data_IF_881385442946
#
_entry.id   IF_881385442946
#
_cell.length_a   1.000
_cell.length_b   1.000
_cell.length_c   1.000
_cell.angle_alpha   90.00
_cell.angle_beta   90.00
_cell.angle_gamma   90.00
#
_symmetry.space_group_name_H-M   'P 1'
#
loop_
_entity.id
_entity.type
_entity.pdbx_description
1 polymer ?
#
# COMPACT_ATOMS: atom_id res chain seq x y z
N UNK A 1 23.22 22.64 -20.65
CA UNK A 1 23.88 23.13 -19.98
C UNK A 1 25.59 22.93 -19.36
N UNK A 2 26.37 23.27 -19.57
CA UNK A 2 27.53 22.48 -18.78
C UNK A 2 27.12 23.04 -17.11
N UNK A 3 27.91 22.22 -16.84
CA UNK A 3 28.41 22.95 -15.32
C UNK A 3 29.05 23.41 -14.53
N UNK A 4 28.66 24.38 -14.08
CA UNK A 4 29.39 25.56 -13.53
C UNK A 4 29.84 24.99 -12.35
N UNK A 5 31.35 25.59 -11.84
CA UNK A 5 32.00 24.64 -10.65
C UNK A 5 31.76 23.32 -10.33
N UNK A 6 32.17 23.01 -9.23
CA UNK A 6 32.30 21.50 -8.78
C UNK A 6 31.21 21.14 -8.01
N UNK A 7 29.95 20.88 -9.22
CA UNK A 7 28.76 20.46 -8.71
C UNK A 7 28.51 18.69 -8.84
N UNK A 8 27.51 18.28 -8.55
CA UNK A 8 27.23 16.60 -8.43
C UNK A 8 27.31 16.78 -9.92
N UNK A 9 27.38 15.67 -10.54
CA UNK A 9 27.24 14.79 -12.28
C UNK A 9 25.44 15.12 -12.12
N UNK A 10 25.07 15.54 -13.28
CA UNK A 10 23.22 15.45 -13.41
C UNK A 10 23.28 14.02 -13.86
N UNK A 11 22.37 13.66 -12.83
CA UNK A 11 21.69 12.31 -13.61
C UNK A 11 20.01 12.00 -13.12
N UNK A 12 19.28 13.16 -14.16
CA UNK A 12 18.12 13.13 -14.21
C UNK A 12 17.58 12.53 -15.32
N UNK A 13 16.68 11.34 -15.08
CA UNK A 13 16.14 10.68 -15.75
C UNK A 13 14.80 11.29 -16.57
N UNK A 14 15.02 11.80 -17.37
CA UNK A 14 13.50 12.96 -17.93
C UNK A 14 14.08 12.73 -19.60
N UNK A 15 14.97 11.84 -20.28
CA UNK A 15 15.30 11.73 -21.35
C UNK A 15 14.31 11.26 -22.53
N UNK A 16 12.95 10.90 -21.67
CA UNK A 16 11.91 10.80 -22.90
C UNK A 16 10.63 11.53 -22.35
N UNK A 17 9.40 11.87 -23.48
CA UNK A 17 8.89 12.57 -23.35
C UNK A 17 8.00 12.36 -21.83
N UNK A 18 8.50 12.60 -20.83
CA UNK A 18 7.99 12.28 -19.48
C UNK A 18 6.56 13.25 -18.86
N UNK A 19 6.61 14.05 -19.40
CA UNK A 19 5.65 15.56 -19.17
C UNK A 19 4.54 15.04 -19.73
N UNK A 20 3.86 14.17 -20.74
CA UNK A 20 3.04 13.48 -21.11
C UNK A 20 2.19 12.29 -20.26
N UNK A 21 3.28 12.03 -19.66
CA UNK A 21 3.29 10.97 -18.75
C UNK A 21 3.00 11.61 -17.20
N UNK A 22 2.39 12.74 -16.53
CA UNK A 22 2.72 13.19 -15.33
C UNK A 22 1.36 12.67 -15.07
N UNK A 23 0.86 11.93 -13.64
CA UNK A 23 0.38 11.86 -13.15
C UNK A 23 0.20 12.13 -12.25
N UNK A 24 -1.20 13.08 -11.99
CA UNK A 24 -1.31 14.30 -10.96
C UNK A 24 -1.95 13.45 -10.08
N UNK A 25 -2.46 14.00 -8.38
CA UNK A 25 -3.16 13.41 -7.55
C UNK A 25 -3.99 14.38 -6.88
N UNK A 26 -4.87 14.99 -7.28
CA UNK A 26 -5.62 16.32 -6.78
C UNK A 26 -6.91 15.51 -6.66
N UNK A 27 -7.05 14.36 -7.08
CA UNK A 27 -8.44 13.69 -6.79
C UNK A 27 -8.37 12.96 -5.30
N UNK A 28 -7.04 13.04 -4.76
CA UNK A 28 -6.98 12.50 -3.24
C UNK A 28 -7.91 12.56 -2.72
N UNK A 29 -8.88 13.55 -2.54
CA UNK A 29 -9.53 13.95 -1.03
C UNK A 29 -10.92 13.48 -1.47
N UNK A 30 -11.24 12.86 -3.02
CA UNK A 30 -12.70 12.47 -3.81
C UNK A 30 -12.33 11.05 -3.33
N UNK A 31 -11.00 10.18 -3.82
CA UNK A 31 -10.93 9.14 -3.48
C UNK A 31 -11.14 8.65 -2.05
N UNK A 32 -10.81 9.66 -0.86
CA UNK A 32 -10.25 9.49 0.05
C UNK A 32 -12.19 9.39 0.47
N UNK A 33 -12.73 10.28 0.22
CA UNK A 33 -14.25 10.26 0.50
C UNK A 33 -14.21 8.53 -0.18
N UNK A 34 -14.53 9.21 -1.26
CA UNK A 34 -15.36 7.38 -1.82
C UNK A 34 -15.16 6.21 -1.30
N UNK A 35 -13.35 5.85 -0.81
CA UNK A 35 -13.17 4.43 0.21
C UNK A 35 -13.93 4.31 1.66
N UNK A 36 -14.02 6.21 1.80
CA UNK A 36 -14.76 5.87 2.95
C UNK A 36 -16.27 5.73 2.82
N UNK A 37 -17.02 5.80 2.38
CA UNK A 37 -18.70 5.94 2.00
C UNK A 37 -18.70 4.22 1.85
N UNK A 38 -17.94 3.33 1.03
CA UNK A 38 -17.68 1.89 0.51
C UNK A 38 -17.31 1.47 1.90
N UNK A 39 -16.76 1.61 2.72
CA UNK A 39 -16.42 1.15 4.05
C UNK A 39 -17.61 0.97 4.75
N UNK A 40 -18.33 2.15 5.04
CA UNK A 40 -20.10 2.67 5.91
C UNK A 40 -20.93 1.90 5.29
N UNK A 41 -21.19 1.29 3.61
CA UNK A 41 -22.39 1.06 3.00
C UNK A 41 -22.10 -0.54 3.03
N UNK A 42 -21.10 -1.39 3.04
CA UNK A 42 -20.14 -2.43 3.44
C UNK A 42 -20.43 -3.04 4.92
N UNK A 43 -19.85 -2.36 5.99
CA UNK A 43 -20.21 -2.77 7.33
C UNK A 43 -22.10 -2.49 7.72
N UNK A 44 -23.23 -1.57 6.89
CA UNK A 44 -24.36 -1.64 7.35
C UNK A 44 -24.80 -3.42 6.69
N UNK A 45 -23.96 -3.29 5.77
CA UNK A 45 -24.66 -4.84 4.45
C UNK A 45 -24.42 -5.75 5.78
N UNK A 46 -23.01 -5.91 6.16
CA UNK A 46 -22.69 -7.07 6.76
C UNK A 46 -22.52 -6.94 8.54
N UNK A 47 -23.73 -6.29 9.27
CA UNK A 47 -23.82 -6.48 10.67
C UNK A 47 -24.58 -7.45 11.37
N UNK A 48 -24.75 -8.13 11.74
CA UNK A 48 -23.87 -7.68 12.94
C UNK A 48 -22.54 -8.27 12.83
N UNK A 49 -21.95 -8.63 12.13
CA UNK A 49 -20.48 -8.97 11.61
C UNK A 49 -19.41 -8.08 11.58
N UNK A 50 -18.20 -8.23 11.85
CA UNK A 50 -16.78 -7.44 12.23
C UNK A 50 -16.39 -7.22 10.60
N UNK A 51 -16.92 -5.66 10.64
CA UNK A 51 -16.20 -5.23 9.22
C UNK A 51 -14.74 -5.38 7.86
N UNK A 52 -14.07 -5.60 9.34
CA UNK A 52 -12.42 -5.93 8.94
C UNK A 52 -12.48 -7.56 8.22
N UNK A 53 -13.23 -7.97 7.99
CA UNK A 53 -13.68 -9.69 7.72
C UNK A 53 -13.36 -10.57 8.70
N UNK A 54 -12.66 -11.80 8.72
CA UNK A 54 -12.21 -12.90 8.94
C UNK A 54 -11.12 -12.55 9.71
N UNK A 55 -10.99 -13.31 10.81
CA UNK A 55 -9.03 -13.36 11.55
C UNK A 55 -8.39 -13.77 10.74
N UNK A 56 -7.36 -13.40 10.98
CA UNK A 56 -5.82 -13.70 10.52
C UNK A 56 -5.24 -14.40 11.29
N UNK A 57 -4.05 -14.55 10.79
CA UNK A 57 -3.18 -15.59 11.99
C UNK A 57 -1.79 -14.68 11.98
N UNK A 58 -1.11 -15.21 13.05
CA UNK A 58 0.26 -14.34 13.23
C UNK A 58 1.19 -14.57 12.97
N UNK A 59 2.44 -14.18 11.86
CA UNK A 59 3.19 -15.10 10.68
C UNK A 59 4.22 -13.94 11.05
N UNK A 60 5.69 -14.73 11.21
CA UNK A 60 6.65 -14.17 11.02
C UNK A 60 7.15 -13.89 9.18
N UNK A 61 8.04 -12.65 9.22
CA UNK A 61 8.43 -11.91 8.32
C UNK A 61 9.52 -13.20 7.47
N UNK A 62 10.01 -13.40 6.39
CA UNK A 62 10.85 -14.17 5.80
C UNK A 62 12.06 -13.66 5.64
N UNK A 63 12.37 -12.71 5.16
CA UNK A 63 14.09 -12.28 5.43
C UNK A 63 14.52 -12.17 6.73
N UNK A 64 16.24 -12.26 6.93
CA UNK A 64 16.78 -12.14 7.84
C UNK A 64 16.61 -10.85 8.49
N UNK A 65 16.72 -9.97 7.63
CA UNK A 65 16.17 -8.08 8.00
C UNK A 65 15.23 -8.87 8.64
N UNK A 66 13.98 -9.03 8.87
CA UNK A 66 12.50 -9.09 9.49
C UNK A 66 11.81 -9.97 10.02
N UNK A 67 12.96 -10.91 10.03
CA UNK A 67 12.43 -12.54 11.19
C UNK A 67 11.92 -12.40 12.25
N UNK A 68 12.68 -11.02 13.48
CA UNK A 68 12.02 -10.68 14.65
C UNK A 68 10.60 -10.32 14.49
N UNK A 69 10.13 -9.22 13.30
CA UNK A 69 9.04 -8.67 13.02
C UNK A 69 7.88 -10.21 12.59
N UNK A 70 6.63 -9.37 13.18
CA UNK A 70 5.49 -10.64 12.85
C UNK A 70 4.24 -9.12 12.61
N UNK A 71 3.60 -10.45 11.88
CA UNK A 71 2.58 -9.84 11.07
C UNK A 71 0.98 -10.48 10.87
N UNK A 72 0.49 -9.57 10.58
CA UNK A 72 -0.76 -10.68 9.97
C UNK A 72 -0.98 -11.50 8.86
N UNK A 73 -0.86 -12.44 8.79
CA UNK A 73 -0.69 -13.41 7.38
C UNK A 73 -2.10 -13.62 6.52
N UNK A 74 -2.43 -14.65 5.62
CA UNK A 74 -3.27 -14.57 4.78
C UNK A 74 -4.29 -15.40 5.06
N UNK A 75 -4.58 -16.42 6.02
CA UNK A 75 -5.39 -17.62 6.55
C UNK A 75 -4.55 -18.40 7.15
N UNK A 76 -5.46 -19.17 8.23
CA UNK A 76 -4.65 -20.45 8.88
C UNK A 76 -4.41 -21.48 8.41
N UNK A 77 -3.49 -22.52 8.69
CA UNK A 77 -2.93 -23.87 7.71
C UNK A 77 -4.20 -24.59 8.68
N UNK A 78 -4.15 -25.88 7.82
CA UNK A 78 -5.15 -27.14 8.00
C UNK A 78 -4.77 -27.60 9.40
N UNK A 79 -3.79 -27.85 9.78
CA UNK A 79 -2.67 -28.04 10.84
C UNK A 79 -3.59 -27.49 12.29
N UNK A 80 -3.71 -26.11 11.78
CA UNK A 80 -3.86 -24.90 12.85
C UNK A 80 -5.32 -25.02 13.21
N UNK A 81 -5.86 -25.52 12.17
CA UNK A 81 -7.79 -25.61 12.31
C UNK A 81 -8.26 -26.62 12.66
N UNK A 82 -7.02 -27.86 12.91
CA UNK A 82 -7.96 -29.83 13.27
C UNK A 82 -7.90 -29.43 14.08
#
# INVERSE_FOLDING_TARGET
>A
MAPKRNNIIPNGHFHKDWQRYVKTWFDQPGRKKRRRVARQIKAAKIAPRPVAGSLRPIVRCPTFKYNTKVRAGRGFTLDELK
#
